data_IF_609817296671
#
_entry.id   IF_609817296671
#
_cell.length_a   1.000
_cell.length_b   1.000
_cell.length_c   1.000
_cell.angle_alpha   90.00
_cell.angle_beta   90.00
_cell.angle_gamma   90.00
#
_symmetry.space_group_name_H-M   'P 1'
#
loop_
_entity.id
_entity.type
_entity.pdbx_description
1 polymer ?
#
# COMPACT_ATOMS: atom_id res chain seq x y z
N UNK A 1 0.07 -6.28 15.18
CA UNK A 1 0.15 -3.96 14.70
C UNK A 1 -1.22 -3.94 14.51
N UNK A 2 -0.87 -2.13 14.79
CA UNK A 2 -2.37 -1.65 14.28
C UNK A 2 -2.01 -0.48 13.50
N UNK A 3 -2.66 -0.28 12.60
CA UNK A 3 -2.68 0.50 11.15
C UNK A 3 -3.78 0.93 11.44
N UNK A 4 -3.48 2.63 10.94
CA UNK A 4 -5.05 3.92 11.29
C UNK A 4 -4.56 4.71 10.25
N UNK A 5 -5.36 5.11 9.37
CA UNK A 5 -5.62 5.96 7.89
C UNK A 5 -6.84 6.45 7.18
N UNK A 6 -6.62 6.55 6.38
CA UNK A 6 -7.80 7.25 5.59
C UNK A 6 -8.24 5.68 4.64
N UNK A 7 -9.08 5.50 4.42
CA UNK A 7 -9.45 3.75 3.32
C UNK A 7 -9.82 4.78 2.06
N UNK A 8 -9.57 4.34 1.17
CA UNK A 8 -10.17 4.15 -0.07
C UNK A 8 -10.70 2.83 -0.43
N UNK A 9 -11.86 2.56 -1.42
CA UNK A 9 -11.96 1.25 -2.45
C UNK A 9 -11.03 1.97 -3.68
N UNK A 10 -10.92 0.73 -4.20
CA UNK A 10 -10.30 0.68 -6.12
C UNK A 10 -10.57 -0.27 -6.75
N UNK A 11 -10.75 -0.02 -7.78
CA UNK A 11 -10.95 -0.85 -9.24
C UNK A 11 -10.07 -2.14 -9.20
N UNK A 12 -9.97 -2.74 -9.10
CA UNK A 12 -8.71 -4.11 -9.74
C UNK A 12 -9.26 -4.66 -11.21
N UNK A 13 -10.71 -3.97 -12.08
CA UNK A 13 -10.74 -4.28 -13.16
C UNK A 13 -9.52 -3.71 -14.24
N UNK A 14 -9.38 -4.39 -15.10
CA UNK A 14 -8.67 -3.81 -16.26
C UNK A 14 -7.02 -2.93 -15.77
N UNK A 15 -6.91 -3.57 -14.30
CA UNK A 15 -5.26 -3.09 -13.84
C UNK A 15 -5.15 -2.12 -13.32
N UNK A 16 -6.86 -1.14 -13.47
CA UNK A 16 -6.97 0.06 -12.94
C UNK A 16 -6.87 0.88 -11.60
N UNK A 17 -6.43 -0.22 -10.84
CA UNK A 17 -6.10 0.07 -9.29
C UNK A 17 -4.53 0.40 -9.19
N UNK A 18 -3.65 0.53 -10.16
CA UNK A 18 -2.02 0.84 -10.27
C UNK A 18 -1.81 2.51 -10.61
N UNK A 19 -2.80 3.27 -11.12
CA UNK A 19 -3.23 4.51 -12.26
C UNK A 19 -3.57 5.02 -10.55
N UNK A 20 -4.96 4.32 -9.92
CA UNK A 20 -5.72 5.40 -9.36
C UNK A 20 -5.50 5.20 -7.63
N UNK A 21 -4.66 4.57 -7.80
CA UNK A 21 -3.81 4.31 -6.08
C UNK A 21 -2.42 5.15 -6.47
N UNK A 22 -1.89 5.28 -7.53
CA UNK A 22 -0.72 5.87 -7.67
C UNK A 22 -1.34 7.37 -7.60
N UNK A 23 -2.35 7.94 -8.01
CA UNK A 23 -3.31 9.27 -8.12
C UNK A 23 -3.63 10.07 -6.47
N UNK A 24 -3.47 8.77 -5.66
CA UNK A 24 -3.88 8.81 -4.25
C UNK A 24 -2.79 8.83 -3.41
N UNK A 25 -1.99 8.27 -3.96
CA UNK A 25 -0.37 8.75 -3.16
C UNK A 25 -0.20 10.12 -3.67
N UNK A 26 0.15 10.33 -4.81
CA UNK A 26 0.13 11.64 -5.28
C UNK A 26 -0.56 12.97 -4.28
N UNK A 27 -1.68 12.65 -4.34
CA UNK A 27 -2.25 13.82 -3.06
C UNK A 27 -1.89 13.44 -1.80
N UNK A 28 -1.66 12.64 -1.41
CA UNK A 28 -1.71 12.93 -0.18
C UNK A 28 0.19 13.02 0.48
N UNK A 29 0.67 12.70 -0.66
CA UNK A 29 2.60 12.78 -0.71
C UNK A 29 2.75 14.15 -0.55
N UNK A 30 1.69 14.94 -1.36
CA UNK A 30 1.53 16.57 -1.38
C UNK A 30 1.72 17.76 -0.31
N UNK A 31 1.18 16.49 0.59
CA UNK A 31 0.86 17.28 2.27
C UNK A 31 1.86 16.65 3.13
N UNK A 32 1.77 15.38 3.38
CA UNK A 32 3.09 14.81 4.33
C UNK A 32 4.11 14.43 3.82
N UNK A 33 4.53 14.73 2.60
CA UNK A 33 5.75 13.96 1.98
C UNK A 33 5.79 12.44 1.91
N UNK A 34 6.09 11.97 0.80
CA UNK A 34 6.55 10.45 0.68
C UNK A 34 6.58 9.71 1.42
N UNK A 35 8.08 9.50 2.27
CA UNK A 35 9.05 9.16 3.08
C UNK A 35 8.06 9.12 4.60
N UNK A 36 7.07 10.18 4.87
CA UNK A 36 6.18 9.55 5.76
C UNK A 36 5.60 8.37 5.73
N UNK A 37 5.36 8.51 4.89
CA UNK A 37 3.72 7.89 4.30
C UNK A 37 4.31 6.73 4.25
N UNK A 38 3.03 5.62 4.58
CA UNK A 38 2.80 4.04 3.74
C UNK A 38 1.45 3.88 3.83
N UNK A 39 1.34 3.09 2.87
CA UNK A 39 0.32 2.60 1.99
C UNK A 39 -0.17 1.02 2.60
N UNK A 40 -1.48 0.73 2.69
CA UNK A 40 -2.01 -0.80 3.07
C UNK A 40 -3.20 -1.00 2.60
N UNK A 41 -2.58 -2.06 1.14
CA UNK A 41 -3.77 -3.01 0.04
C UNK A 41 -4.41 -4.04 1.46
N UNK A 42 -5.67 -4.08 1.41
CA UNK A 42 -6.02 -5.43 2.22
C UNK A 42 -7.76 -5.55 1.49
N UNK A 43 -8.09 -6.24 2.07
CA UNK A 43 -9.91 -6.77 1.23
C UNK A 43 -9.83 -6.93 0.03
N UNK A 44 -8.80 -7.44 -0.41
CA UNK A 44 -8.56 -8.21 -1.69
C UNK A 44 -9.66 -9.12 -2.29
N UNK A 45 -10.56 -8.51 -3.71
CA UNK A 45 -11.76 -9.35 -4.40
C UNK A 45 -11.35 -9.84 -5.61
N UNK A 46 -12.21 -10.14 -6.45
CA UNK A 46 -11.61 -10.28 -7.77
C UNK A 46 -12.07 -9.07 -8.32
N UNK A 47 -12.59 -8.12 -8.03
CA UNK A 47 -13.05 -6.58 -8.53
C UNK A 47 -12.78 -5.48 -7.69
N UNK A 48 -12.23 -5.45 -6.96
CA UNK A 48 -11.61 -4.39 -5.82
C UNK A 48 -10.68 -5.05 -5.17
N UNK A 49 -10.02 -3.87 -4.38
CA UNK A 49 -9.26 -3.33 -3.24
C UNK A 49 -9.16 -2.55 -2.03
N UNK A 50 -9.30 -2.73 -0.61
CA UNK A 50 -9.30 -1.66 0.12
C UNK A 50 -7.89 -0.80 0.17
N UNK A 51 -7.32 0.26 -0.12
CA UNK A 51 -6.64 0.74 0.39
C UNK A 51 -6.73 1.96 1.45
N UNK A 52 -5.41 1.83 2.18
CA UNK A 52 -5.25 2.93 3.78
C UNK A 52 -4.26 3.63 3.43
N UNK A 53 -3.85 4.88 3.35
CA UNK A 53 -2.97 5.72 3.38
C UNK A 53 -3.04 6.07 4.81
N UNK A 54 -1.94 6.04 5.19
CA UNK A 54 -1.55 6.36 7.03
C UNK A 54 0.07 7.04 7.04
N UNK A 55 0.13 7.42 8.12
CA UNK A 55 1.69 7.64 8.57
C UNK A 55 2.61 6.60 9.33
N UNK A 56 3.74 6.75 9.05
CA UNK A 56 4.56 5.88 9.63
C UNK A 56 4.97 6.48 10.89
N UNK A 57 4.35 7.70 11.23
CA UNK A 57 4.49 7.89 13.56
C UNK A 57 3.69 8.65 12.87
N UNK A 58 2.76 8.92 13.89
CA UNK A 58 1.60 9.34 14.21
C UNK A 58 0.19 9.16 13.81
N UNK A 59 -1.19 9.97 13.70
CA UNK A 59 -2.21 9.37 12.85
C UNK A 59 -2.60 10.36 11.63
N UNK A 60 -2.97 10.02 10.71
CA UNK A 60 -3.10 10.88 9.79
C UNK A 60 -4.37 11.80 9.60
N UNK A 61 -4.36 13.19 9.60
CA UNK A 61 -6.07 13.77 9.77
C UNK A 61 -6.42 13.33 8.89
N UNK A 62 -8.11 13.31 9.83
CA UNK A 62 -9.23 12.76 8.44
C UNK A 62 -9.19 10.80 8.41
N UNK A 63 -8.00 10.39 9.26
CA UNK A 63 -8.52 9.05 9.10
C UNK A 63 -9.57 8.97 9.58
N UNK A 64 -10.82 7.78 9.06
CA UNK A 64 -11.73 7.13 9.30
C UNK A 64 -11.86 5.58 9.11
N UNK A 65 -10.52 4.68 9.21
CA UNK A 65 -9.97 3.40 8.90
C UNK A 65 -9.37 2.73 10.31
N UNK A 66 -9.31 1.43 10.68
CA UNK A 66 -8.37 1.25 11.80
C UNK A 66 -8.44 -0.47 11.82
N UNK A 67 -7.20 -1.01 11.80
CA UNK A 67 -7.24 -2.62 11.45
C UNK A 67 -6.21 -3.42 12.27
N UNK A 68 -6.27 -4.12 12.43
CA UNK A 68 -5.50 -4.80 13.43
C UNK A 68 -4.66 -5.88 12.29
N UNK A 69 -3.12 -6.14 12.50
CA UNK A 69 -2.62 -6.68 11.28
C UNK A 69 -1.16 -7.73 12.12
N UNK A 70 -1.74 -9.02 11.23
CA UNK A 70 -0.56 -9.59 12.07
C UNK A 70 0.56 -9.32 12.20
N UNK A 71 1.46 -10.67 12.76
CA UNK A 71 3.13 -9.94 13.09
C UNK A 71 4.26 -10.97 12.14
N UNK A 72 3.56 -11.83 11.79
CA UNK A 72 4.51 -12.52 10.47
C UNK A 72 4.36 -11.63 9.01
N UNK A 73 5.35 -11.40 8.14
CA UNK A 73 5.60 -10.64 6.81
C UNK A 73 6.94 -11.20 6.46
N UNK A 74 6.70 -11.77 5.07
CA UNK A 74 7.78 -11.13 4.37
C UNK A 74 8.04 -10.06 4.15
N UNK A 75 9.28 -9.46 3.77
CA UNK A 75 9.46 -8.32 3.22
C UNK A 75 10.42 -8.14 1.76
N UNK A 76 10.21 -7.68 1.04
CA UNK A 76 10.98 -6.66 -0.12
C UNK A 76 11.31 -5.75 -0.13
N UNK A 77 13.05 -5.76 -0.78
CA UNK A 77 13.45 -4.50 -0.98
C UNK A 77 13.48 -4.15 -2.25
N UNK A 78 13.87 -2.94 -2.96
CA UNK A 78 13.92 -2.91 -4.55
C UNK A 78 13.58 -0.94 -4.96
N UNK A 79 13.91 -0.82 -5.98
CA UNK A 79 13.44 0.40 -6.75
C UNK A 79 12.31 0.82 -6.98
N UNK A 80 11.09 1.85 -7.00
CA UNK A 80 10.13 2.13 -7.51
C UNK A 80 10.22 1.66 -9.20
N UNK A 81 11.17 1.87 -9.73
CA UNK A 81 11.28 1.90 -11.73
C UNK A 81 10.72 0.60 -11.46
N UNK A 82 11.01 -0.80 -10.70
CA UNK A 82 11.19 -2.25 -11.23
C UNK A 82 10.33 -2.97 -9.87
N UNK A 83 9.09 -1.74 -9.51
CA UNK A 83 7.65 -2.03 -9.16
C UNK A 83 6.67 -3.22 -9.88
N UNK A 84 6.59 -3.15 -11.20
CA UNK A 84 5.89 -3.94 -11.84
C UNK A 84 6.42 -5.70 -11.93
N UNK A 85 7.79 -5.86 -12.02
CA UNK A 85 8.97 -6.87 -11.48
C UNK A 85 8.84 -7.30 -10.20
N UNK A 86 8.80 -6.64 -8.92
CA UNK A 86 8.43 -6.80 -7.67
C UNK A 86 7.28 -7.32 -7.09
N UNK A 87 5.77 -6.58 -8.09
CA UNK A 87 4.61 -7.22 -7.64
C UNK A 87 4.73 -8.45 -8.88
N UNK A 88 5.02 -8.69 -9.79
CA UNK A 88 4.80 -9.89 -11.05
C UNK A 88 5.28 -11.03 -9.84
N UNK A 89 6.45 -10.99 -8.95
CA UNK A 89 6.82 -11.92 -8.36
C UNK A 89 6.65 -12.20 -7.00
N UNK A 90 5.83 -11.34 -6.71
CA UNK A 90 5.03 -11.02 -5.23
C UNK A 90 3.40 -12.16 -5.47
N UNK A 91 2.71 -11.85 -6.32
CA UNK A 91 1.68 -12.12 -6.75
C UNK A 91 1.74 -13.75 -7.52
N UNK A 92 3.00 -14.20 -7.86
CA UNK A 92 3.17 -15.46 -8.41
C UNK A 92 2.79 -16.60 -7.47
N UNK A 93 2.52 -16.40 -6.25
CA UNK A 93 2.26 -17.44 -5.25
C UNK A 93 0.21 -17.08 -5.06
N UNK A 94 -0.17 -16.19 -5.95
CA UNK A 94 -1.59 -15.44 -5.51
C UNK A 94 -1.77 -14.70 -4.78
N UNK A 95 -3.20 -14.03 -4.51
CA UNK A 95 -3.50 -13.02 -3.87
C UNK A 95 -2.51 -13.32 -2.26
N UNK A 96 -2.67 -11.37 -1.74
CA UNK A 96 -2.14 -11.49 -0.31
C UNK A 96 -3.27 -11.40 0.20
N UNK A 97 -3.03 -11.39 1.54
CA UNK A 97 -4.36 -11.32 3.00
C UNK A 97 -4.21 -9.44 2.92
N UNK A 98 -2.59 -9.21 3.19
CA UNK A 98 -2.20 -8.00 3.38
C UNK A 98 -0.84 -7.52 3.02
N UNK A 99 -1.07 -5.98 1.94
CA UNK A 99 0.34 -5.69 1.42
C UNK A 99 0.54 -4.31 2.34
N UNK A 100 1.73 -4.11 2.91
CA UNK A 100 2.39 -2.65 3.33
C UNK A 100 3.26 -2.42 2.51
N UNK A 101 3.00 -0.78 2.10
CA UNK A 101 3.99 -0.51 0.92
C UNK A 101 4.59 1.13 1.46
N UNK A 102 5.89 1.06 1.20
CA UNK A 102 6.88 2.37 1.30
C UNK A 102 7.54 2.44 0.15
N UNK A 103 7.58 4.28 0.71
CA UNK A 103 8.25 4.69 -1.20
C UNK A 103 8.94 6.12 -0.22
N UNK A 104 10.06 6.18 -0.98
CA UNK A 104 10.60 7.51 -0.32
C UNK A 104 11.32 8.38 -1.73
N UNK A 105 11.36 9.52 -1.82
CA UNK A 105 11.90 10.15 -2.76
C UNK A 105 13.28 10.27 -3.59
N UNK A 106 13.88 9.11 -2.70
CA UNK A 106 15.48 8.81 -3.56
C UNK A 106 14.72 7.54 -4.66
N UNK A 107 13.67 7.03 -4.52
CA UNK A 107 13.29 5.73 -5.45
C UNK A 107 13.37 4.30 -4.92
N UNK A 108 13.34 4.35 -3.49
CA UNK A 108 13.27 3.39 -3.08
C UNK A 108 12.43 2.77 -3.24
N UNK A 109 12.00 1.51 -2.31
CA UNK A 109 10.27 1.16 -1.60
C UNK A 109 11.10 -0.32 -0.94
N UNK A 110 9.94 -0.45 -0.06
CA UNK A 110 10.04 -1.46 0.49
C UNK A 110 8.40 -2.23 0.96
N UNK A 111 8.23 -3.03 -0.02
CA UNK A 111 7.03 -4.29 0.09
C UNK A 111 7.00 -4.87 1.45
N UNK A 112 5.86 -5.41 2.01
CA UNK A 112 5.97 -6.08 3.24
C UNK A 112 4.39 -6.82 2.86
N UNK A 113 4.66 -8.33 2.74
CA UNK A 113 3.06 -8.72 2.62
C UNK A 113 3.22 -9.82 3.30
N UNK A 114 1.58 -10.50 3.70
CA UNK A 114 1.22 -11.98 4.06
C UNK A 114 0.02 -12.33 3.46
N UNK A 115 0.34 -13.74 3.03
CA UNK A 115 -0.81 -14.94 2.92
C UNK A 115 -1.78 -15.44 4.00
#
# INVERSE_FOLDING_TARGET
>A
MKFIGIRKVFSTKNEEQYSTIGAFWDEISAIYGRENLMGLGCNWTSDSIEYVMALKNGIIEGADYEIELPDEWKTVRGRTEELGKIYGDIYKDGVLLYEIEEFDDEGNCQIRYCR
#
